data_IF_415047417177
#
_entry.id   IF_415047417177
#
_cell.length_a   1.000
_cell.length_b   1.000
_cell.length_c   1.000
_cell.angle_alpha   90.00
_cell.angle_beta   90.00
_cell.angle_gamma   90.00
#
_symmetry.space_group_name_H-M   'P 1'
#
loop_
_entity.id
_entity.type
_entity.pdbx_description
1 polymer ?
#
# COMPACT_ATOMS: atom_id res chain seq x y z
N UNK A 1 7.51 4.95 -1.65
CA UNK A 1 6.25 3.78 -0.64
C UNK A 1 6.18 2.36 -1.45
N UNK A 2 6.07 0.80 -0.90
CA UNK A 2 6.24 0.19 -1.46
C UNK A 2 5.12 -0.72 -0.51
N UNK A 3 3.92 -1.07 -1.17
CA UNK A 3 2.83 -2.07 -1.10
C UNK A 3 3.10 -3.32 -0.54
N UNK A 4 4.37 -4.08 -0.86
CA UNK A 4 4.74 -4.97 -1.18
C UNK A 4 5.68 -5.38 0.24
N UNK A 5 6.31 -4.30 0.82
CA UNK A 5 7.02 -4.22 2.12
C UNK A 5 8.45 -4.89 1.55
N UNK A 6 9.11 -4.05 0.33
CA UNK A 6 10.58 -4.61 -0.24
C UNK A 6 10.85 -3.13 -1.28
N UNK A 7 12.22 -2.94 -1.35
CA UNK A 7 12.65 -1.71 -1.80
C UNK A 7 12.23 -1.75 -3.29
N UNK A 8 11.41 -0.59 -3.69
CA UNK A 8 10.85 0.00 -4.98
C UNK A 8 9.92 1.18 -4.78
N UNK A 9 9.79 1.82 -5.95
CA UNK A 9 9.00 2.92 -5.95
C UNK A 9 7.44 2.78 -6.64
N UNK A 10 6.94 3.58 -6.37
CA UNK A 10 5.48 4.06 -7.30
C UNK A 10 5.65 5.00 -8.10
N UNK A 11 5.08 4.38 -9.39
CA UNK A 11 5.43 5.65 -10.52
C UNK A 11 4.56 6.68 -10.58
N UNK A 12 4.18 7.29 -10.48
CA UNK A 12 2.55 8.35 -11.05
C UNK A 12 3.15 8.93 -12.40
N UNK A 13 2.63 8.75 -13.66
CA UNK A 13 2.96 9.03 -15.14
C UNK A 13 1.43 9.39 -15.54
N UNK A 14 1.51 10.43 -16.82
CA UNK A 14 0.59 10.59 -17.12
C UNK A 14 0.40 9.43 -18.05
N UNK A 15 -1.19 9.29 -18.05
CA UNK A 15 -2.25 7.92 -18.81
C UNK A 15 -1.05 8.00 -20.37
N UNK A 16 -1.08 9.01 -21.15
CA UNK A 16 -0.26 9.35 -22.72
C UNK A 16 0.98 8.25 -22.19
N UNK A 17 1.30 8.16 -21.68
CA UNK A 17 2.94 7.82 -21.61
C UNK A 17 2.78 6.78 -20.70
N UNK A 18 1.75 5.75 -20.12
CA UNK A 18 2.07 4.41 -19.14
C UNK A 18 2.79 3.89 -20.06
N UNK A 19 2.76 3.19 -21.47
CA UNK A 19 2.60 1.86 -22.15
C UNK A 19 4.34 2.22 -22.42
N UNK A 20 4.91 3.93 -23.30
CA UNK A 20 5.48 3.84 -23.32
C UNK A 20 6.92 3.89 -22.09
N UNK A 21 6.52 4.14 -21.15
CA UNK A 21 7.57 3.66 -19.93
C UNK A 21 7.26 2.31 -19.30
N UNK A 22 6.56 1.59 -19.61
CA UNK A 22 5.75 0.27 -19.24
C UNK A 22 7.06 -0.65 -20.02
N UNK A 23 7.14 -0.50 -21.39
CA UNK A 23 8.67 -0.77 -22.34
C UNK A 23 9.44 -0.88 -22.52
N UNK A 24 9.72 0.42 -21.61
CA UNK A 24 11.49 0.96 -21.39
C UNK A 24 12.06 0.01 -19.78
N UNK A 25 10.91 -0.09 -18.95
CA UNK A 25 10.88 -0.63 -17.82
C UNK A 25 11.48 -2.45 -18.23
N UNK A 26 10.56 -2.76 -18.62
CA UNK A 26 10.39 -4.13 -19.14
C UNK A 26 11.51 -4.41 -19.76
N UNK A 27 12.09 -3.44 -20.67
CA UNK A 27 13.46 -4.02 -21.56
C UNK A 27 14.58 -3.97 -20.40
N UNK A 28 14.70 -2.87 -19.59
CA UNK A 28 15.72 -2.48 -18.56
C UNK A 28 15.79 -3.96 -17.53
N UNK A 29 14.79 -4.14 -17.32
CA UNK A 29 14.98 -5.46 -16.30
C UNK A 29 14.82 -6.68 -16.83
N UNK A 30 14.84 -6.86 -18.16
CA UNK A 30 15.82 -8.34 -18.84
C UNK A 30 16.55 -9.10 -17.83
N UNK A 31 17.69 -7.98 -18.23
CA UNK A 31 18.87 -8.64 -17.14
C UNK A 31 18.65 -8.82 -15.87
N UNK A 32 17.50 -8.62 -15.22
CA UNK A 32 17.31 -8.62 -13.62
C UNK A 32 16.65 -9.28 -13.47
N UNK A 33 16.05 -10.14 -14.71
CA UNK A 33 14.62 -11.23 -13.99
C UNK A 33 13.74 -10.60 -13.72
N UNK A 34 13.23 -9.62 -14.22
CA UNK A 34 12.12 -8.80 -13.88
C UNK A 34 11.04 -9.53 -14.15
N UNK A 35 9.79 -9.24 -13.41
CA UNK A 35 8.64 -10.39 -14.05
C UNK A 35 7.60 -9.88 -13.30
N UNK A 36 6.44 -9.76 -14.40
CA UNK A 36 5.20 -9.19 -13.80
C UNK A 36 4.48 -9.62 -12.72
N UNK A 37 3.94 -9.27 -12.12
CA UNK A 37 3.33 -9.46 -10.73
C UNK A 37 1.54 -8.83 -10.82
N UNK A 38 0.96 -10.18 -10.68
CA UNK A 38 -0.73 -9.98 -10.74
C UNK A 38 -0.65 -9.29 -9.15
N UNK A 39 -2.24 -8.62 -9.39
CA UNK A 39 -2.96 -8.63 -7.85
C UNK A 39 -3.09 -9.71 -6.84
N UNK A 40 -2.92 -10.98 -7.04
CA UNK A 40 -3.14 -12.29 -5.71
C UNK A 40 -1.06 -12.09 -5.10
N UNK A 41 -0.31 -11.70 -6.28
CA UNK A 41 0.83 -11.78 -5.68
C UNK A 41 1.11 -10.50 -4.57
N UNK A 42 0.40 -9.32 -4.72
CA UNK A 42 0.67 -8.15 -4.23
C UNK A 42 -0.36 -8.51 -2.98
N UNK A 43 -1.32 -9.06 -2.76
CA UNK A 43 -2.30 -8.98 -2.24
C UNK A 43 -1.68 -10.41 -0.94
N UNK A 44 -0.84 -11.35 -1.26
CA UNK A 44 0.15 -12.08 -0.58
C UNK A 44 1.22 -11.26 -0.14
N UNK A 45 1.81 -10.80 -0.55
CA UNK A 45 2.92 -9.94 0.16
C UNK A 45 2.90 -9.22 1.02
N UNK A 46 1.67 -8.16 1.11
CA UNK A 46 1.10 -7.30 1.61
C UNK A 46 0.30 -7.78 3.07
N UNK A 47 0.23 -9.08 3.21
CA UNK A 47 -0.43 -9.96 4.22
C UNK A 47 0.65 -10.29 4.91
N UNK A 48 1.69 -10.61 4.53
CA UNK A 48 2.77 -10.91 5.11
C UNK A 48 3.61 -9.93 6.05
N UNK A 49 3.22 -8.51 5.25
CA UNK A 49 4.38 -7.30 6.28
C UNK A 49 2.92 -6.80 6.33
N UNK A 50 1.86 -7.43 7.65
CA UNK A 50 0.43 -6.98 7.83
C UNK A 50 -0.27 -5.56 7.58
N UNK A 51 -0.12 -4.71 6.64
CA UNK A 51 -1.08 -4.42 5.42
C UNK A 51 -2.28 -4.60 5.71
N UNK A 52 -2.99 -3.58 6.39
CA UNK A 52 -4.60 -3.59 6.14
C UNK A 52 -5.18 -2.77 5.08
N UNK A 53 -6.07 -3.74 4.05
CA UNK A 53 -6.75 -3.27 3.28
C UNK A 53 -8.25 -2.87 4.10
N UNK A 54 -8.90 -1.49 3.01
CA UNK A 54 -10.08 -1.21 3.78
C UNK A 54 -11.09 -1.55 3.02
N UNK A 55 -12.14 -2.34 3.96
CA UNK A 55 -13.09 -3.47 3.74
C UNK A 55 -13.51 -4.51 4.22
N UNK A 56 -11.79 -5.09 3.57
CA UNK A 56 -11.37 -6.72 4.36
C UNK A 56 -10.67 -6.50 5.86
N UNK A 57 -10.22 -5.75 6.52
CA UNK A 57 -9.22 -6.27 7.14
C UNK A 57 -9.84 -4.97 7.98
N UNK A 58 -10.45 -3.82 8.16
CA UNK A 58 -10.88 -2.65 8.36
C UNK A 58 -12.28 -1.87 8.23
N UNK A 59 -12.90 -2.07 8.73
CA UNK A 59 -14.48 -1.42 8.32
C UNK A 59 -14.34 0.05 9.14
N UNK A 60 -15.39 0.63 8.91
CA UNK A 60 -16.42 2.29 9.56
C UNK A 60 -16.44 1.40 10.77
N UNK A 61 -16.65 0.44 11.05
CA UNK A 61 -17.11 -0.47 12.25
C UNK A 61 -15.70 -0.57 13.24
N UNK A 62 -15.12 -0.80 12.62
CA UNK A 62 -13.68 -1.52 13.82
C UNK A 62 -12.89 0.24 14.21
N UNK A 63 -12.72 -0.30 15.42
CA UNK A 63 -11.95 0.96 16.45
C UNK A 63 -9.92 0.79 16.00
N UNK A 64 -9.64 1.63 16.04
CA UNK A 64 -8.40 1.63 15.71
C UNK A 64 -7.31 1.05 17.11
N UNK A 65 -7.64 0.98 17.69
CA UNK A 65 -7.34 0.27 18.78
C UNK A 65 -7.40 -1.02 18.83
N UNK A 66 -8.34 -1.67 17.94
CA UNK A 66 -8.80 -3.21 17.99
C UNK A 66 -8.33 -3.78 16.60
N UNK A 67 -8.17 -3.52 16.13
CA UNK A 67 -7.06 -3.19 14.57
C UNK A 67 -5.37 -2.90 14.64
N UNK A 68 -5.10 -2.88 16.00
CA UNK A 68 -3.24 -2.70 16.11
C UNK A 68 -2.48 -1.15 15.34
N UNK A 69 -3.55 -0.55 15.08
CA UNK A 69 -3.44 1.06 14.11
C UNK A 69 -2.99 1.91 15.19
N UNK A 70 -2.73 1.58 16.50
CA UNK A 70 -2.67 2.71 17.62
C UNK A 70 -1.26 3.60 17.24
N UNK A 71 -0.13 2.97 16.66
CA UNK A 71 0.97 3.58 16.21
C UNK A 71 1.16 5.26 15.12
N UNK A 72 0.27 4.32 14.42
CA UNK A 72 -0.05 5.41 13.26
C UNK A 72 -1.18 6.21 13.78
N UNK A 73 -2.03 6.36 14.83
CA UNK A 73 -2.95 7.47 15.17
C UNK A 73 -2.04 8.24 15.93
N UNK A 74 -1.29 7.88 16.43
CA UNK A 74 -0.67 8.72 17.89
C UNK A 74 0.19 9.60 17.27
N UNK A 75 0.88 9.01 15.86
CA UNK A 75 2.39 10.17 15.36
C UNK A 75 1.35 10.23 14.53
N UNK A 76 0.32 11.16 13.79
CA UNK A 76 -0.25 11.20 12.86
C UNK A 76 -0.77 13.00 13.35
N UNK A 77 -1.51 12.97 14.69
CA UNK A 77 -2.51 14.11 15.09
C UNK A 77 -1.80 14.11 16.64
N UNK A 78 -1.47 15.23 16.77
CA UNK A 78 -1.31 15.81 18.80
C UNK A 78 -2.84 16.44 18.78
N UNK A 79 -3.96 16.56 18.31
CA UNK A 79 -5.05 17.48 18.28
C UNK A 79 -6.43 17.01 17.69
N UNK A 80 -7.32 17.59 18.54
CA UNK A 80 -9.01 17.05 18.21
C UNK A 80 -9.61 16.86 16.54
N UNK A 81 -10.01 15.82 16.73
CA UNK A 81 -10.98 15.14 15.55
C UNK A 81 -12.03 14.26 15.56
N UNK A 82 -13.00 14.18 14.31
CA UNK A 82 -14.49 13.35 14.52
C UNK A 82 -14.66 12.17 15.30
N UNK A 83 -13.08 11.60 15.87
CA UNK A 83 -13.33 10.31 15.89
C UNK A 83 -13.30 10.03 17.52
N UNK A 84 -13.00 11.28 18.31
CA UNK A 84 -12.68 11.35 20.07
C UNK A 84 -13.85 10.51 20.92
N UNK A 85 -15.18 11.07 20.48
CA UNK A 85 -16.11 10.08 20.73
C UNK A 85 -16.79 8.96 20.99
N UNK A 86 -16.05 7.87 20.09
CA UNK A 86 -16.16 6.51 20.32
C UNK A 86 -15.09 5.38 20.16
N UNK A 87 -15.43 5.35 21.59
CA UNK A 87 -14.48 4.31 22.23
C UNK A 87 -15.41 2.76 22.64
#
# INVERSE_FOLDING_TARGET
>A
MSYVGELGWELYIPSEFALGVYDVIAEAGESHGLVMAGYHALNSLRIEKAFRHWGHDISDEDTHLRRGLVLLWILVNPGDFLARLRC
#
